data_IF_133841606087
#
_entry.id   IF_133841606087
#
_cell.length_a   1.000
_cell.length_b   1.000
_cell.length_c   1.000
_cell.angle_alpha   90.00
_cell.angle_beta   90.00
_cell.angle_gamma   90.00
#
_symmetry.space_group_name_H-M   'P 1'
#
loop_
_entity.id
_entity.type
_entity.pdbx_description
1 polymer ?
#
# COMPACT_ATOMS: atom_id res chain seq x y z
N UNK A 1 4.12 17.62 26.20
CA UNK A 1 4.24 18.20 25.03
C UNK A 1 5.35 18.31 24.35
N UNK A 2 5.48 18.56 23.45
CA UNK A 2 7.08 18.65 22.63
C UNK A 2 7.06 20.39 22.38
N UNK A 3 8.33 20.68 22.78
CA UNK A 3 8.84 22.14 22.13
C UNK A 3 8.93 22.60 20.79
N UNK A 4 8.16 22.65 20.11
CA UNK A 4 8.17 22.84 18.54
C UNK A 4 8.47 24.45 18.10
N UNK A 5 7.41 25.56 18.93
CA UNK A 5 7.03 27.10 18.57
C UNK A 5 8.09 27.70 18.53
N UNK A 6 9.70 27.05 19.12
CA UNK A 6 10.68 28.36 19.07
C UNK A 6 12.03 27.35 18.81
N UNK A 7 11.81 26.41 17.62
CA UNK A 7 13.05 25.60 17.05
C UNK A 7 12.81 26.49 15.68
N UNK A 8 14.64 26.44 15.74
CA UNK A 8 14.94 26.94 14.09
C UNK A 8 14.94 25.66 13.29
N UNK A 9 15.44 25.73 11.98
CA UNK A 9 15.60 25.14 10.69
C UNK A 9 16.15 23.52 11.33
N UNK A 10 17.47 23.88 12.06
CA UNK A 10 18.22 22.65 12.61
C UNK A 10 17.61 22.16 13.87
N UNK A 11 17.19 22.88 15.11
CA UNK A 11 16.06 22.14 15.95
C UNK A 11 14.62 21.20 15.14
N UNK A 12 14.38 21.75 14.40
CA UNK A 12 13.40 21.31 13.55
C UNK A 12 13.86 19.91 12.69
N UNK A 13 14.66 20.04 12.61
CA UNK A 13 15.39 18.73 11.44
C UNK A 13 15.72 17.29 13.15
N UNK A 14 16.34 17.95 13.92
CA UNK A 14 17.01 17.35 14.88
C UNK A 14 15.48 16.42 15.21
N UNK A 15 14.79 17.33 15.65
CA UNK A 15 13.34 16.27 16.47
C UNK A 15 12.73 15.84 15.66
N UNK A 16 12.93 16.13 14.48
CA UNK A 16 12.14 14.99 13.01
C UNK A 16 13.20 13.92 13.23
N UNK A 17 14.12 13.76 13.35
CA UNK A 17 15.22 12.44 13.46
C UNK A 17 15.34 11.81 14.93
N UNK A 18 15.32 12.48 16.01
CA UNK A 18 15.55 12.28 17.07
C UNK A 18 14.13 11.33 17.41
N UNK A 19 12.85 11.98 16.87
CA UNK A 19 11.52 11.07 17.51
C UNK A 19 11.62 10.19 15.70
N UNK A 20 12.24 10.11 15.42
CA UNK A 20 12.66 9.00 13.68
C UNK A 20 10.68 9.40 12.76
N UNK A 21 10.66 10.70 13.02
CA UNK A 21 9.33 11.23 12.30
C UNK A 21 9.03 10.66 10.96
N UNK A 22 10.20 11.29 10.54
CA UNK A 22 10.96 10.82 9.14
C UNK A 22 10.33 12.38 7.85
N UNK A 23 10.22 13.31 8.79
CA UNK A 23 9.29 14.85 8.27
C UNK A 23 10.34 15.33 7.71
N UNK A 24 10.53 16.25 6.36
CA UNK A 24 10.85 17.11 5.56
C UNK A 24 10.73 18.09 6.32
N UNK A 25 12.37 19.42 6.60
CA UNK A 25 11.86 20.91 7.02
C UNK A 25 10.76 21.66 6.45
N UNK A 26 10.12 21.54 5.56
CA UNK A 26 9.23 21.87 5.28
C UNK A 26 7.96 21.47 5.65
N UNK A 27 7.55 20.18 6.01
CA UNK A 27 6.71 19.25 6.89
C UNK A 27 6.81 20.07 8.04
N UNK A 28 8.01 19.95 9.04
CA UNK A 28 8.03 20.47 9.97
C UNK A 28 8.07 21.68 10.57
N UNK A 29 7.92 22.76 9.58
CA UNK A 29 7.54 24.07 9.51
C UNK A 29 6.17 24.46 9.09
N UNK A 30 5.57 23.60 9.01
CA UNK A 30 4.14 23.28 8.06
C UNK A 30 3.30 23.25 9.58
N UNK A 31 3.82 22.22 10.69
CA UNK A 31 3.76 21.51 11.62
C UNK A 31 3.61 22.84 12.51
N UNK A 32 4.94 23.22 13.22
CA UNK A 32 5.28 24.26 13.56
C UNK A 32 4.29 25.30 13.80
N UNK A 33 3.99 25.59 12.41
CA UNK A 33 3.25 27.11 12.00
C UNK A 33 2.42 26.60 12.97
N UNK A 34 1.54 25.81 12.78
CA UNK A 34 -0.10 25.29 12.75
C UNK A 34 -0.19 25.51 14.70
N UNK A 35 0.89 25.12 15.14
CA UNK A 35 1.05 24.85 16.37
C UNK A 35 1.44 26.29 17.01
N UNK A 36 2.18 27.17 16.53
CA UNK A 36 1.93 28.47 17.08
C UNK A 36 1.12 29.32 16.54
N UNK A 37 -0.16 29.53 15.48
CA UNK A 37 -1.14 30.14 15.32
C UNK A 37 -2.06 29.45 16.20
N UNK A 38 -2.38 28.21 16.78
CA UNK A 38 -3.16 27.72 17.82
C UNK A 38 -2.55 27.95 19.41
N UNK A 39 -1.57 29.01 19.46
CA UNK A 39 -0.77 29.26 20.67
C UNK A 39 -0.43 28.10 21.58
N UNK A 40 -0.42 26.87 21.46
CA UNK A 40 0.14 25.48 22.25
C UNK A 40 1.44 24.84 21.60
N UNK A 41 2.22 23.73 21.84
CA UNK A 41 3.11 23.47 21.94
C UNK A 41 1.95 21.60 22.00
N UNK A 42 2.31 21.04 20.61
CA UNK A 42 1.87 19.63 20.11
C UNK A 42 2.25 18.77 21.18
N UNK A 43 1.20 17.71 21.55
CA UNK A 43 2.18 16.14 22.17
C UNK A 43 2.56 15.30 21.44
N UNK A 44 3.60 14.20 21.79
CA UNK A 44 3.91 13.48 21.13
C UNK A 44 3.17 12.89 20.45
N UNK A 45 1.65 12.29 20.57
CA UNK A 45 1.11 11.68 20.28
C UNK A 45 0.45 12.53 18.92
N UNK A 46 0.18 13.72 18.85
CA UNK A 46 -0.26 14.48 18.02
C UNK A 46 0.87 14.53 16.73
N UNK A 47 2.47 14.86 17.00
CA UNK A 47 3.34 15.06 16.01
C UNK A 47 3.65 13.32 15.56
N UNK A 48 3.45 12.05 16.35
CA UNK A 48 3.36 10.98 15.25
C UNK A 48 2.23 11.13 14.32
N UNK A 49 1.22 10.84 15.01
CA UNK A 49 -0.35 11.08 14.10
C UNK A 49 0.12 11.59 12.78
N UNK A 50 0.49 12.93 12.72
CA UNK A 50 0.49 13.71 11.62
C UNK A 50 2.05 12.82 10.93
N UNK A 51 2.89 12.57 11.63
CA UNK A 51 3.87 11.97 10.73
C UNK A 51 3.63 10.53 10.00
N UNK A 52 2.78 9.83 10.89
CA UNK A 52 1.90 8.15 10.01
C UNK A 52 1.35 9.01 8.85
N UNK A 53 0.35 9.94 9.13
CA UNK A 53 -0.81 10.44 7.76
C UNK A 53 0.17 10.98 6.85
N UNK A 54 1.13 11.88 7.04
CA UNK A 54 1.80 12.47 6.04
C UNK A 54 3.25 11.33 5.59
N UNK A 55 3.13 10.35 5.87
CA UNK A 55 4.36 9.36 5.14
C UNK A 55 3.87 9.02 3.97
N UNK A 56 4.66 9.05 3.00
CA UNK A 56 4.57 8.36 1.77
C UNK A 56 3.54 7.58 1.30
N UNK A 57 3.61 6.20 2.36
CA UNK A 57 2.97 5.14 2.03
C UNK A 57 1.17 5.66 2.49
N UNK A 58 1.02 6.13 3.58
CA UNK A 58 -0.31 6.82 3.52
C UNK A 58 -0.75 7.60 2.41
N UNK A 59 0.21 9.28 2.47
CA UNK A 59 -0.47 9.95 1.65
C UNK A 59 0.41 10.02 0.35
N UNK A 60 0.82 8.70 -0.38
CA UNK A 60 1.17 8.51 -1.93
C UNK A 60 1.51 10.13 -2.71
N UNK A 61 2.71 10.69 -1.96
CA UNK A 61 2.47 11.80 -2.51
C UNK A 61 3.65 11.84 -3.60
N UNK A 62 4.37 10.55 -3.68
CA UNK A 62 4.95 10.31 -5.58
C UNK A 62 4.02 10.35 -6.62
N UNK A 63 2.82 9.52 -6.45
CA UNK A 63 1.64 9.60 -7.25
C UNK A 63 0.76 10.59 -7.53
N UNK A 64 0.72 11.65 -6.69
CA UNK A 64 0.58 13.29 -6.98
C UNK A 64 0.77 14.21 -7.23
N UNK A 65 2.29 14.38 -7.11
CA UNK A 65 3.18 15.01 -7.48
C UNK A 65 3.52 15.24 -8.95
N UNK A 66 4.28 16.39 -9.05
CA UNK A 66 4.85 16.77 -10.06
C UNK A 66 5.69 15.49 -11.09
N UNK A 67 5.57 14.81 -12.06
CA UNK A 67 6.86 14.23 -13.03
C UNK A 67 6.96 14.38 -14.22
N UNK A 68 8.49 14.90 -14.55
CA UNK A 68 8.84 14.52 -16.08
C UNK A 68 9.53 13.76 -16.13
N UNK A 69 8.64 13.39 -17.46
CA UNK A 69 8.91 11.69 -18.15
C UNK A 69 9.52 12.03 -19.55
N UNK A 70 10.48 11.92 -19.39
CA UNK A 70 11.11 11.57 -20.81
C UNK A 70 11.20 9.87 -21.10
N UNK A 71 10.56 9.81 -22.20
CA UNK A 71 11.06 8.10 -22.88
C UNK A 71 12.78 8.22 -23.42
N UNK A 72 13.10 6.81 -23.24
CA UNK A 72 14.96 6.56 -23.60
C UNK A 72 14.65 5.86 -24.85
N UNK A 73 13.72 5.42 -25.27
CA UNK A 73 12.91 5.05 -26.84
C UNK A 73 12.99 5.63 -28.00
N UNK A 74 12.00 6.44 -27.79
CA UNK A 74 11.46 7.61 -28.40
C UNK A 74 12.04 8.67 -28.44
N UNK A 75 12.38 9.39 -27.36
CA UNK A 75 12.12 11.00 -27.01
C UNK A 75 11.84 11.85 -26.49
N UNK A 76 10.35 11.42 -26.29
CA UNK A 76 8.95 11.74 -26.38
C UNK A 76 9.22 12.48 -24.61
N UNK A 77 8.94 14.12 -24.47
CA UNK A 77 8.75 14.17 -23.31
C UNK A 77 7.00 14.54 -22.74
N UNK A 78 7.17 14.22 -21.46
CA UNK A 78 5.75 14.23 -20.85
C UNK A 78 5.49 14.88 -19.22
N UNK A 79 4.65 15.70 -19.50
CA UNK A 79 4.46 16.00 -17.70
C UNK A 79 3.47 15.60 -16.99
N UNK A 80 3.48 15.21 -16.22
CA UNK A 80 2.23 14.49 -15.42
C UNK A 80 2.36 15.94 -14.13
N UNK A 81 1.14 16.39 -13.81
CA UNK A 81 0.97 17.58 -12.46
C UNK A 81 0.40 16.28 -11.53
N UNK A 82 -0.03 15.39 -11.74
CA UNK A 82 -0.49 14.19 -10.83
C UNK A 82 -0.89 13.49 -11.37
N UNK A 83 0.24 11.75 -11.59
CA UNK A 83 0.39 11.09 -12.19
C UNK A 83 -0.65 9.84 -11.98
N UNK A 84 -1.29 9.69 -10.69
CA UNK A 84 -2.23 8.94 -10.41
C UNK A 84 -3.59 9.54 -10.71
N UNK A 85 -3.99 10.53 -10.89
CA UNK A 85 -5.27 11.47 -11.53
C UNK A 85 -5.59 11.41 -12.83
N UNK A 86 -3.91 11.24 -13.62
CA UNK A 86 -4.16 11.45 -14.96
C UNK A 86 -3.56 10.46 -15.74
N UNK A 87 -3.33 9.09 -14.93
CA UNK A 87 -3.40 7.96 -15.81
C UNK A 87 -4.66 7.04 -15.62
N UNK A 88 -4.45 5.86 -13.77
CA UNK A 88 -5.16 5.19 -13.66
C UNK A 88 -7.40 6.29 -13.64
N UNK A 89 -6.92 7.20 -12.98
CA UNK A 89 -8.36 7.58 -12.56
C UNK A 89 -8.90 7.96 -14.00
N UNK A 90 -7.92 8.79 -15.22
CA UNK A 90 -8.50 8.85 -16.18
C UNK A 90 -9.12 8.28 -17.40
N UNK A 91 -8.35 7.29 -17.27
CA UNK A 91 -8.23 5.61 -17.98
C UNK A 91 -9.50 5.40 -17.58
N UNK A 92 -9.95 4.99 -15.80
CA UNK A 92 -11.41 4.39 -15.66
C UNK A 92 -12.48 5.16 -15.85
N UNK A 93 -12.21 6.80 -15.83
CA UNK A 93 -13.48 7.66 -16.12
C UNK A 93 -13.74 7.97 -17.32
N UNK A 94 -12.70 7.27 -18.22
CA UNK A 94 -12.98 7.02 -19.64
C UNK A 94 -13.43 5.88 -20.38
N UNK A 95 -13.27 5.14 -19.65
CA UNK A 95 -14.28 3.74 -19.75
C UNK A 95 -15.43 3.74 -19.37
N UNK A 96 -15.49 4.49 -18.11
CA UNK A 96 -17.18 4.28 -17.65
C UNK A 96 -17.65 5.41 -18.38
N UNK A 97 -17.49 6.14 -18.77
CA UNK A 97 -17.78 7.20 -20.04
C UNK A 97 -18.29 6.70 -20.86
N UNK A 98 -17.66 6.08 -21.80
CA UNK A 98 -18.08 5.26 -22.93
C UNK A 98 -18.56 3.63 -22.60
N UNK A 99 -19.07 3.46 -21.58
CA UNK A 99 -19.98 2.06 -21.35
C UNK A 99 -21.05 2.58 -20.94
N UNK A 100 -21.77 3.92 -20.22
CA UNK A 100 -22.62 4.58 -19.86
C UNK A 100 -23.65 3.95 -19.56
N UNK A 101 -24.91 3.92 -19.53
CA UNK A 101 -25.75 3.14 -19.33
C UNK A 101 -25.45 1.24 -18.81
N UNK A 102 -24.24 0.63 -19.65
CA UNK A 102 -23.53 -0.83 -19.00
C UNK A 102 -22.55 -0.53 -18.43
N UNK A 103 -22.21 0.32 -17.72
CA UNK A 103 -21.13 1.02 -16.62
C UNK A 103 -21.25 -0.51 -15.30
N UNK A 104 -20.57 -1.37 -14.73
CA UNK A 104 -20.51 -2.21 -14.16
C UNK A 104 -19.83 -1.93 -12.99
N UNK A 105 -18.70 -0.52 -13.01
CA UNK A 105 -18.45 -0.12 -11.97
C UNK A 105 -19.43 0.14 -10.61
N UNK A 106 -19.52 -0.08 -9.44
CA UNK A 106 -20.28 0.36 -8.27
C UNK A 106 -19.60 1.20 -7.55
N UNK A 107 -18.24 1.18 -7.24
CA UNK A 107 -17.65 2.07 -6.08
C UNK A 107 -16.20 1.69 -6.75
N UNK A 108 -15.53 2.89 -7.50
CA UNK A 108 -13.67 2.99 -7.47
C UNK A 108 -13.48 4.47 -7.09
N UNK A 109 -12.36 3.95 -6.52
CA UNK A 109 -11.50 5.05 -5.49
C UNK A 109 -12.02 5.85 -4.27
N UNK A 110 -13.09 5.70 -3.54
CA UNK A 110 -14.13 6.33 -2.65
C UNK A 110 -14.22 5.11 -1.70
N UNK A 111 -13.57 4.08 -1.31
CA UNK A 111 -13.83 2.95 -0.38
C UNK A 111 -12.61 2.11 -0.25
N UNK A 112 -12.21 1.10 0.53
CA UNK A 112 -10.93 0.88 0.65
C UNK A 112 -10.92 -0.12 -0.16
N UNK A 113 -11.56 -0.64 -0.82
CA UNK A 113 -11.99 -1.77 -2.34
C UNK A 113 -12.82 -1.09 -3.29
N UNK A 114 -12.37 -1.56 -4.71
CA UNK A 114 -13.33 -1.64 -5.52
C UNK A 114 -14.32 -2.49 -6.04
N UNK A 115 -15.60 -2.24 -6.22
CA UNK A 115 -16.65 -2.63 -6.34
C UNK A 115 -17.47 -2.74 -7.42
N UNK A 116 -17.92 -3.75 -8.13
CA UNK A 116 -18.33 -3.78 -9.72
C UNK A 116 -19.48 -4.70 -9.75
N UNK A 117 -20.66 -4.80 -10.51
CA UNK A 117 -21.73 -5.62 -10.64
C UNK A 117 -21.07 -7.12 -11.43
N UNK A 118 -21.83 -8.21 -10.62
CA UNK A 118 -21.87 -9.00 -10.80
C UNK A 118 -23.21 -10.12 -11.38
N UNK A 119 -23.90 -9.95 -10.61
CA UNK A 119 -25.59 -10.84 -10.49
C UNK A 119 -26.48 -10.09 -10.55
N UNK A 120 -27.36 -10.04 -10.86
CA UNK A 120 -28.77 -9.79 -10.09
C UNK A 120 -29.03 -9.17 -8.35
N UNK A 121 -28.38 -10.31 -7.84
CA UNK A 121 -28.53 -10.10 -6.36
C UNK A 121 -27.12 -9.77 -5.51
N UNK A 122 -25.92 -9.74 -6.57
CA UNK A 122 -25.17 -9.39 -6.29
C UNK A 122 -23.51 -8.04 -6.92
N UNK A 123 -22.93 -7.52 -6.16
CA UNK A 123 -21.80 -6.96 -6.81
C UNK A 123 -20.61 -7.98 -5.90
N UNK A 124 -19.42 -7.84 -6.96
CA UNK A 124 -17.62 -8.19 -6.30
C UNK A 124 -17.03 -7.12 -5.62
N UNK A 125 -16.61 -7.24 -4.87
CA UNK A 125 -15.92 -6.69 -4.08
C UNK A 125 -14.40 -6.71 -4.22
N UNK A 126 -12.97 -6.32 -4.49
CA UNK A 126 -11.77 -6.64 -4.76
C UNK A 126 -10.83 -5.61 -4.54
N UNK A 127 -10.07 -5.82 -3.64
CA UNK A 127 -8.64 -5.05 -3.20
C UNK A 127 -7.54 -5.59 -3.39
N UNK A 128 -6.76 -5.03 -3.61
CA UNK A 128 -5.18 -5.71 -4.07
C UNK A 128 -3.78 -5.19 -2.79
N UNK A 129 -3.14 -5.50 -2.04
CA UNK A 129 -2.47 -4.73 -1.35
C UNK A 129 -1.42 -5.74 -1.06
N UNK A 130 -0.07 -4.80 -0.23
CA UNK A 130 1.22 -5.40 -0.79
C UNK A 130 1.94 -5.36 0.14
N UNK A 131 2.71 -6.43 1.48
CA UNK A 131 3.48 -5.83 2.79
C UNK A 131 4.97 -6.49 2.55
N UNK A 132 5.43 -5.75 1.90
CA UNK A 132 6.79 -5.83 1.14
C UNK A 132 8.12 -5.70 2.02
N UNK A 133 7.87 -4.34 3.12
CA UNK A 133 9.18 -4.42 3.92
C UNK A 133 9.02 -5.37 5.27
N UNK A 134 8.04 -5.53 5.64
CA UNK A 134 7.80 -6.21 7.20
C UNK A 134 8.09 -7.53 6.76
N UNK A 135 7.30 -8.04 5.24
CA UNK A 135 8.07 -9.10 4.76
C UNK A 135 8.84 -9.74 4.42
N UNK A 136 10.04 -8.98 4.42
CA UNK A 136 11.71 -8.92 3.87
C UNK A 136 12.42 -9.45 5.23
N UNK A 137 11.98 -8.44 6.17
CA UNK A 137 12.58 -8.54 7.75
C UNK A 137 12.03 -9.95 8.82
N UNK A 138 10.69 -9.92 8.63
CA UNK A 138 9.94 -11.22 9.34
C UNK A 138 8.87 -11.87 8.42
N UNK A 139 9.15 -12.39 7.52
CA UNK A 139 9.06 -13.25 7.02
C UNK A 139 6.67 -13.79 6.77
N UNK A 140 7.33 -14.53 7.91
CA UNK A 140 6.08 -14.98 8.61
C UNK A 140 4.53 -14.39 8.85
N UNK A 141 5.24 -13.27 9.90
CA UNK A 141 3.94 -12.61 10.80
C UNK A 141 3.95 -11.16 9.68
N UNK A 142 4.97 -10.71 8.44
CA UNK A 142 5.03 -9.79 7.59
C UNK A 142 3.69 -10.28 6.63
N UNK A 143 3.99 -11.52 6.14
CA UNK A 143 2.89 -12.00 4.90
C UNK A 143 0.99 -12.26 5.59
N UNK A 144 1.25 -12.80 6.83
CA UNK A 144 0.27 -13.21 7.43
C UNK A 144 -0.46 -11.79 7.96
N UNK A 145 0.36 -10.50 8.47
CA UNK A 145 -0.29 -9.62 8.91
C UNK A 145 -0.75 -8.46 7.55
N UNK A 146 -0.35 -8.70 6.17
CA UNK A 146 -0.58 -8.31 4.96
C UNK A 146 -1.57 -8.93 4.56
N UNK A 147 -1.98 -10.20 4.29
CA UNK A 147 -3.33 -10.94 4.30
C UNK A 147 -4.08 -10.90 5.08
N UNK A 148 -4.38 -10.71 6.37
CA UNK A 148 -5.05 -9.73 7.14
C UNK A 148 -5.48 -8.60 7.13
N UNK A 149 -4.64 -7.85 6.07
CA UNK A 149 -4.67 -6.32 5.34
C UNK A 149 -6.08 -6.14 4.75
N UNK A 150 -5.43 -7.06 3.54
CA UNK A 150 -6.49 -6.78 2.26
C UNK A 150 -8.04 -7.75 3.24
N UNK A 151 -7.87 -8.63 3.58
CA UNK A 151 -9.17 -9.30 4.30
C UNK A 151 -10.03 -8.16 5.01
N UNK A 152 -9.56 -7.18 5.49
CA UNK A 152 -10.09 -6.20 6.87
C UNK A 152 -10.64 -5.22 5.35
N UNK A 153 -9.53 -4.75 5.03
CA UNK A 153 -10.38 -3.91 3.94
C UNK A 153 -11.56 -4.15 3.10
N UNK A 154 -11.57 -5.28 2.47
CA UNK A 154 -12.61 -6.02 2.04
C UNK A 154 -13.88 -6.20 2.99
N UNK A 155 -13.57 -6.50 4.05
CA UNK A 155 -14.23 -6.76 5.22
C UNK A 155 -14.99 -5.25 5.80
N UNK A 156 -14.07 -4.18 5.78
CA UNK A 156 -15.01 -2.76 6.09
C UNK A 156 -15.64 -2.03 4.76
N UNK A 157 -15.39 -2.35 3.44
CA UNK A 157 -15.74 -1.95 2.12
C UNK A 157 -17.65 -2.03 2.39
N UNK A 158 -17.95 -0.82 2.25
CA UNK A 158 -19.79 -0.75 2.32
C UNK A 158 -20.41 -1.25 3.51
N UNK A 159 -21.28 -2.01 3.61
CA UNK A 159 -22.35 -2.10 4.40
C UNK A 159 -21.84 -3.71 4.68
N UNK A 160 -21.23 -4.38 4.68
CA UNK A 160 -20.44 -5.78 4.73
C UNK A 160 -20.72 -7.06 4.16
N UNK A 161 -19.70 -7.43 3.53
CA UNK A 161 -20.00 -8.40 2.06
C UNK A 161 -19.12 -9.63 2.07
N UNK A 162 -19.52 -10.87 3.37
CA UNK A 162 -18.27 -11.71 3.06
C UNK A 162 -17.47 -12.58 2.10
N UNK A 163 -15.96 -12.60 2.88
CA UNK A 163 -15.32 -13.21 1.96
C UNK A 163 -15.61 -14.59 1.23
N UNK A 164 -14.61 -14.51 0.00
CA UNK A 164 -15.03 -15.76 -0.98
C UNK A 164 -14.03 -16.31 -1.21
N UNK A 165 -12.29 -15.83 -1.91
CA UNK A 165 -11.89 -16.25 -1.94
C UNK A 165 -10.44 -14.99 -2.10
N UNK A 166 -9.07 -15.78 -2.03
CA UNK A 166 -7.66 -14.86 -2.47
C UNK A 166 -7.36 -14.86 -3.24
N UNK A 167 -6.66 -14.53 -4.15
CA UNK A 167 -5.26 -14.66 -4.84
C UNK A 167 -4.00 -13.71 -4.33
N UNK A 168 -3.05 -14.75 -4.88
CA UNK A 168 -1.44 -14.38 -4.20
C UNK A 168 -0.83 -13.88 -5.82
N UNK A 169 0.24 -13.13 -5.44
CA UNK A 169 1.56 -12.81 -6.42
C UNK A 169 2.52 -13.57 -6.10
N UNK A 170 3.53 -14.03 -5.93
CA UNK A 170 4.79 -13.73 -4.98
C UNK A 170 6.08 -13.66 -6.02
N UNK A 171 6.63 -12.99 -5.63
CA UNK A 171 8.35 -11.98 -5.99
C UNK A 171 8.94 -12.21 -5.26
N UNK A 172 9.73 -13.18 -5.75
CA UNK A 172 11.28 -13.68 -4.59
C UNK A 172 12.71 -13.57 -5.22
N UNK A 173 13.97 -13.39 -5.32
CA UNK A 173 14.82 -13.47 -5.65
C UNK A 173 15.12 -14.90 -5.77
N UNK A 174 16.10 -15.48 -6.79
CA UNK A 174 16.52 -17.24 -6.52
C UNK A 174 16.20 -17.26 -5.34
N UNK A 175 15.71 -19.18 -5.15
CA UNK A 175 15.89 -20.01 -3.95
C UNK A 175 17.04 -20.64 -3.78
N UNK A 176 17.54 -20.51 -5.27
CA UNK A 176 19.14 -21.27 -4.54
C UNK A 176 20.19 -20.36 -4.64
N UNK A 177 19.66 -18.85 -4.46
CA UNK A 177 21.07 -17.84 -4.40
C UNK A 177 22.19 -17.99 -3.35
N UNK A 178 23.09 -17.77 -3.97
CA UNK A 178 24.37 -18.15 -3.21
C UNK A 178 24.45 -17.52 -1.89
N UNK A 179 24.56 -18.36 -0.64
CA UNK A 179 24.87 -17.31 0.55
C UNK A 179 26.32 -16.14 0.40
N UNK A 180 27.27 -16.54 0.17
CA UNK A 180 27.93 -15.89 0.00
C UNK A 180 28.06 -14.57 -0.39
N UNK A 181 27.37 -14.53 -1.23
CA UNK A 181 26.87 -13.12 -2.32
C UNK A 181 25.93 -12.36 -1.62
N UNK A 182 25.32 -12.54 -0.37
CA UNK A 182 23.83 -11.93 -0.20
C UNK A 182 24.31 -10.70 0.69
N UNK A 183 23.67 -9.69 0.46
CA UNK A 183 23.79 -8.88 0.97
C UNK A 183 23.74 -8.70 2.79
N UNK A 184 24.65 -8.13 3.73
CA UNK A 184 24.69 -7.93 4.92
C UNK A 184 22.95 -7.38 5.33
N UNK A 185 22.82 -8.31 6.53
CA UNK A 185 21.49 -7.66 6.47
C UNK A 185 20.02 -8.32 6.10
N UNK A 186 20.32 -9.08 4.29
CA UNK A 186 19.44 -9.46 3.84
C UNK A 186 19.31 -11.45 4.50
N UNK A 187 17.82 -11.28 4.89
CA UNK A 187 17.53 -13.03 4.48
C UNK A 187 17.72 -13.77 3.38
N UNK A 188 18.31 -14.90 3.30
CA UNK A 188 18.46 -16.09 2.03
C UNK A 188 16.87 -16.09 1.36
N UNK A 189 16.86 -15.72 0.32
CA UNK A 189 15.53 -15.71 -0.58
C UNK A 189 14.55 -16.85 0.10
N UNK A 190 15.13 -18.41 -0.54
CA UNK A 190 14.59 -19.50 -0.06
C UNK A 190 13.48 -19.30 1.85
N UNK A 191 14.53 -18.34 2.73
CA UNK A 191 13.99 -18.18 3.84
C UNK A 191 12.54 -17.51 3.64
N UNK A 192 12.66 -16.09 3.21
CA UNK A 192 11.74 -15.38 2.84
C UNK A 192 10.13 -16.03 2.01
N UNK A 193 10.53 -16.77 1.07
CA UNK A 193 9.71 -17.65 0.60
C UNK A 193 8.79 -18.37 1.37
N UNK A 194 9.72 -19.52 1.96
CA UNK A 194 8.83 -20.54 2.56
C UNK A 194 8.70 -19.73 4.01
N UNK A 195 9.19 -18.94 4.57
CA UNK A 195 7.93 -17.88 5.83
C UNK A 195 6.53 -17.15 5.56
N UNK A 196 7.38 -16.50 4.15
CA UNK A 196 5.87 -15.79 3.48
C UNK A 196 4.61 -16.82 3.17
N UNK A 197 4.88 -17.99 2.93
CA UNK A 197 4.02 -19.13 1.92
C UNK A 197 3.55 -19.40 3.22
N UNK A 198 4.02 -19.67 4.22
CA UNK A 198 3.54 -20.45 5.30
C UNK A 198 2.81 -19.54 6.35
N UNK A 199 3.17 -18.17 6.20
CA UNK A 199 2.35 -17.08 7.17
C UNK A 199 0.71 -16.83 6.81
N UNK A 200 1.00 -16.82 5.00
CA UNK A 200 -0.68 -17.16 4.34
C UNK A 200 -1.19 -18.02 4.07
N UNK A 201 -0.71 -19.00 3.92
CA UNK A 201 -1.46 -20.22 4.33
C UNK A 201 -2.25 -20.11 5.40
N UNK A 202 -1.45 -20.70 6.43
CA UNK A 202 -1.76 -20.33 8.16
C UNK A 202 -3.02 -19.49 8.36
N UNK A 203 -2.96 -18.17 7.57
CA UNK A 203 -3.70 -17.10 8.34
C UNK A 203 -5.53 -17.33 7.30
N UNK A 204 -4.58 -17.68 5.87
CA UNK A 204 -6.12 -17.92 4.78
C UNK A 204 -7.16 -19.16 5.26
N UNK A 205 -6.20 -20.55 5.68
CA UNK A 205 -7.03 -21.17 6.35
C UNK A 205 -7.77 -21.26 7.40
N UNK A 206 -6.95 -20.28 8.35
CA UNK A 206 -7.85 -20.35 9.76
C UNK A 206 -8.94 -19.53 9.63
N UNK A 207 -8.75 -18.92 8.73
CA UNK A 207 -10.10 -17.11 8.23
C UNK A 207 -10.92 -18.33 7.13
N UNK A 208 -10.92 -19.69 6.89
CA UNK A 208 -11.45 -20.25 6.51
C UNK A 208 -11.47 -19.72 4.66
N UNK A 209 -10.69 -19.04 4.18
CA UNK A 209 -11.01 -18.11 3.62
C UNK A 209 -9.87 -19.26 2.12
N UNK A 210 -9.92 -19.50 0.64
CA UNK A 210 -9.13 -20.52 0.17
C UNK A 210 -8.55 -19.40 -0.94
N UNK A 211 -7.08 -19.53 -0.80
CA UNK A 211 -6.75 -18.85 -2.29
C UNK A 211 -7.07 -19.48 -3.01
N UNK A 212 -7.25 -19.32 -4.26
CA UNK A 212 -8.49 -19.94 -5.48
C UNK A 212 -7.11 -19.75 -6.56
N UNK A 213 -6.16 -18.80 -6.62
CA UNK A 213 -5.42 -18.74 -7.90
C UNK A 213 -4.06 -18.16 -7.52
N UNK A 214 -2.96 -17.80 -8.33
CA UNK A 214 -1.59 -16.85 -7.99
C UNK A 214 -0.75 -17.04 -8.90
N UNK A 215 0.04 -16.46 -8.80
CA UNK A 215 1.63 -16.74 -9.07
C UNK A 215 2.81 -16.53 -9.01
N UNK A 216 3.96 -17.16 -9.22
CA UNK A 216 5.31 -16.84 -8.66
C UNK A 216 6.11 -16.29 -9.50
N UNK A 217 6.87 -15.43 -9.29
CA UNK A 217 8.18 -15.09 -10.06
C UNK A 217 9.54 -14.91 -9.67
N UNK A 218 10.03 -15.39 -9.64
CA UNK A 218 11.14 -15.43 -9.78
C UNK A 218 12.44 -14.44 -10.57
N UNK A 219 13.11 -13.59 -9.97
CA UNK A 219 14.20 -12.37 -10.53
C UNK A 219 14.87 -11.89 -9.09
N UNK A 220 16.64 -12.42 -9.49
CA UNK A 220 17.74 -11.79 -8.43
C UNK A 220 17.57 -9.99 -8.15
N UNK A 221 16.48 -9.15 -9.19
CA UNK A 221 15.93 -7.86 -8.94
C UNK A 221 15.04 -7.98 -7.40
N UNK A 222 14.51 -9.04 -6.98
CA UNK A 222 13.80 -9.16 -5.97
C UNK A 222 15.14 -9.19 -4.70
N UNK A 223 16.16 -9.49 -4.79
CA UNK A 223 17.35 -9.46 -3.40
C UNK A 223 17.32 -8.09 -2.66
N UNK A 224 17.35 -8.20 -1.39
CA UNK A 224 17.56 -7.19 -0.64
C UNK A 224 16.30 -5.75 -0.99
N UNK A 225 15.37 -6.20 -2.00
CA UNK A 225 14.73 -4.91 -2.18
C UNK A 225 13.47 -4.67 -1.24
N UNK A 226 12.95 -3.63 -0.98
CA UNK A 226 11.04 -3.26 -0.65
C UNK A 226 10.05 -3.67 -1.20
N UNK A 227 10.27 -5.11 -1.95
CA UNK A 227 9.36 -5.80 -3.65
C UNK A 227 9.87 -7.07 -3.39
N UNK A 228 10.91 -7.86 -2.36
CA UNK A 228 11.33 -9.48 -1.80
C UNK A 228 9.37 -10.01 -1.55
N UNK A 229 8.89 -9.63 -1.50
CA UNK A 229 7.43 -10.10 -1.47
C UNK A 229 6.03 -9.36 -1.88
N UNK A 230 6.22 -9.02 -3.12
CA UNK A 230 5.06 -8.22 -3.58
C UNK A 230 4.48 -8.98 -4.00
N UNK A 231 3.26 -9.70 -3.10
CA UNK A 231 2.21 -10.43 -3.41
C UNK A 231 1.10 -9.15 -3.24
N UNK A 232 0.35 -9.14 -4.77
CA UNK A 232 -1.00 -8.11 -4.76
C UNK A 232 -1.89 -9.29 -4.06
N UNK A 233 -1.72 -9.47 -2.51
CA UNK A 233 -3.15 -10.17 -1.86
C UNK A 233 -4.86 -9.78 -2.48
N UNK A 234 -5.41 -10.60 -3.32
CA UNK A 234 -6.38 -9.60 -3.26
C UNK A 234 -7.09 -10.94 -2.90
N UNK A 235 -8.59 -10.29 -2.44
CA UNK A 235 -9.60 -10.82 -1.36
C UNK A 235 -10.56 -10.38 -2.39
N UNK A 236 -12.02 -11.63 -2.63
CA UNK A 236 -12.64 -11.31 -3.44
C UNK A 236 -13.51 -11.55 -2.67
N UNK A 237 -15.05 -10.75 -2.69
CA UNK A 237 -16.18 -11.10 -1.74
C UNK A 237 -17.48 -10.66 -2.81
N UNK A 238 -18.66 -11.25 -1.67
CA UNK A 238 -19.92 -11.66 -2.68
C UNK A 238 -20.85 -10.52 -1.81
N UNK A 239 -21.34 -9.17 -2.72
CA UNK A 239 -21.57 -8.28 -1.39
C UNK A 239 -23.25 -8.24 -2.40
N UNK A 240 -23.99 -8.44 -1.16
CA UNK A 240 -25.82 -8.17 -1.67
C UNK A 240 -26.17 -6.50 -1.86
N UNK A 241 -26.91 -6.56 -2.97
CA UNK A 241 -26.98 -5.10 -3.78
C UNK A 241 -27.56 -4.13 -2.93
N UNK A 242 -28.26 -4.91 -1.55
CA UNK A 242 -28.99 -3.66 -0.80
C UNK A 242 -27.80 -3.65 0.58
N UNK A 243 -26.40 -4.09 0.49
CA UNK A 243 -25.82 -3.28 1.79
C UNK A 243 -24.12 -2.06 0.99
N UNK A 244 -24.66 -1.68 -0.13
CA UNK A 244 -23.99 -0.74 -0.29
C UNK A 244 -24.08 0.36 0.59
#
# INVERSE_FOLDING_TARGET
TVPIAQLDDAGLLKLSKDGMLALTLDEMKAVQRHFRELGREPTDCELETIAQTWSEHCSHKTLKGTIHLKDAATGETRTYKNLLKETVFAATQEIRKRLGADDWCVSVFSDNAGIVKFDDANHVCFKVETHNPPSAIEPYGGANTGLGGVIRDVLGTGRAARPVCNTDVFCFANPDFNPDQLPQGVLHPRRVMQGVVAGVRDYGNRMGIPTVNGAILFDDLYLATRSSSAAPWASCRRMPRSRR
#
